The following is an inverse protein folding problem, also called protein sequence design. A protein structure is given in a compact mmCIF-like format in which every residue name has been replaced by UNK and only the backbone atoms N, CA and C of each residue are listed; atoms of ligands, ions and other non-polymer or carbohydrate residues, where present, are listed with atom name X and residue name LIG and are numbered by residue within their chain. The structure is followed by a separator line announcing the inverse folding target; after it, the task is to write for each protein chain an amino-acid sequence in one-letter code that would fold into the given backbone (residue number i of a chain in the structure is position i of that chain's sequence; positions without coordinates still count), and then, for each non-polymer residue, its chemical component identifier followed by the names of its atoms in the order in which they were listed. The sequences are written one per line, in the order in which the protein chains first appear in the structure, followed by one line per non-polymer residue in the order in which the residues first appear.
data_IF_960521436011
#
_entry.id   IF_960521436011
#
_cell.length_a   1.000
_cell.length_b   1.000
_cell.length_c   1.000
_cell.angle_alpha   90.00
_cell.angle_beta   90.00
_cell.angle_gamma   90.00
#
_symmetry.space_group_name_H-M   'P 1'
#
loop_
_entity.id
_entity.type
_entity.pdbx_description
1 polymer ?
#
# COMPACT_ATOMS: atom_id res chain seq x y z
N UNK A 1 3.87 20.19 17.11
CA UNK A 1 3.41 18.68 16.20
C UNK A 1 1.44 19.05 16.93
N UNK A 2 0.73 19.42 15.79
CA UNK A 2 -0.69 19.75 16.23
C UNK A 2 -1.03 17.84 16.54
N UNK A 3 -1.51 17.52 17.66
CA UNK A 3 -2.38 16.20 18.01
C UNK A 3 -3.80 16.53 17.57
N UNK A 4 -4.32 15.03 17.17
CA UNK A 4 -5.97 14.93 16.94
C UNK A 4 -6.27 15.23 18.36
N UNK A 5 -7.68 15.87 18.21
CA UNK A 5 -8.53 16.07 19.43
C UNK A 5 -10.04 15.40 19.42
N UNK A 6 -9.52 14.21 20.07
CA UNK A 6 -10.80 12.80 20.11
C UNK A 6 -12.17 13.75 20.51
N UNK A 7 -11.69 15.06 21.27
CA UNK A 7 -13.39 15.02 21.66
C UNK A 7 -14.32 16.08 20.28
N UNK A 8 -13.71 16.29 19.35
CA UNK A 8 -13.84 17.04 17.94
C UNK A 8 -14.17 15.93 17.01
N UNK A 9 -14.46 16.33 16.12
CA UNK A 9 -15.21 15.77 14.78
C UNK A 9 -13.85 15.18 14.12
N UNK A 10 -13.82 13.65 14.14
CA UNK A 10 -12.65 13.30 13.46
C UNK A 10 -12.52 12.09 12.62
N UNK A 11 -11.93 11.56 11.47
CA UNK A 11 -12.23 10.49 10.87
C UNK A 11 -10.93 9.57 10.61
N UNK A 12 -11.05 8.09 10.62
CA UNK A 12 -9.61 7.40 10.20
C UNK A 12 -9.52 6.92 9.01
N UNK A 13 -8.62 7.26 8.24
CA UNK A 13 -8.54 7.09 7.24
C UNK A 13 -7.15 5.87 7.01
N UNK A 14 -6.96 5.55 5.93
CA UNK A 14 -5.59 4.03 5.79
C UNK A 14 -4.97 4.82 4.00
N UNK A 15 -3.59 5.20 4.19
CA UNK A 15 -2.90 5.74 3.58
C UNK A 15 -1.46 5.08 2.85
N UNK A 16 -1.25 4.72 1.57
CA UNK A 16 -0.89 4.03 0.74
C UNK A 16 0.61 5.18 1.01
N UNK A 17 1.78 4.55 1.17
CA UNK A 17 3.02 5.20 1.34
C UNK A 17 4.28 4.45 0.82
N UNK A 18 5.03 5.11 0.52
CA UNK A 18 6.57 3.70 -0.10
C UNK A 18 7.51 4.39 1.70
N UNK A 19 7.63 3.67 2.12
CA UNK A 19 8.42 3.13 2.73
C UNK A 19 9.86 3.06 2.26
N UNK A 20 11.72 4.03 2.64
CA UNK A 20 12.44 4.14 2.03
C UNK A 20 12.62 2.43 2.01
N UNK A 21 12.94 1.39 3.19
CA UNK A 21 13.71 0.17 3.14
C UNK A 21 12.37 -0.86 2.97
N UNK A 22 11.11 -0.92 3.21
CA UNK A 22 10.17 -1.69 3.26
C UNK A 22 9.36 -1.70 1.87
N UNK A 23 9.63 -0.61 1.13
CA UNK A 23 8.84 -0.50 0.03
C UNK A 23 7.07 -0.27 0.25
N UNK A 24 5.86 -0.22 -0.28
CA UNK A 24 5.04 0.13 0.05
C UNK A 24 4.20 -0.30 1.45
N UNK A 25 3.77 0.35 1.69
CA UNK A 25 2.98 0.14 3.08
C UNK A 25 1.87 0.81 3.10
N UNK A 26 0.66 0.54 4.09
CA UNK A 26 -0.68 1.18 4.25
C UNK A 26 -0.14 1.60 5.40
N UNK A 27 -0.86 2.88 5.84
CA UNK A 27 -0.90 3.42 7.53
C UNK A 27 -2.00 4.24 7.69
N UNK A 28 -2.30 3.61 8.96
CA UNK A 28 -3.82 3.88 9.19
C UNK A 28 -3.69 5.49 10.37
N UNK A 29 -4.35 6.35 9.77
CA UNK A 29 -4.50 7.61 10.40
C UNK A 29 -5.45 8.09 10.85
N UNK A 30 -5.56 9.16 12.26
CA UNK A 30 -6.75 9.86 12.41
C UNK A 30 -6.53 10.91 12.01
N UNK A 31 -7.25 11.79 11.16
CA UNK A 31 -7.38 13.21 10.53
C UNK A 31 -8.53 13.96 11.49
N UNK A 32 -8.63 15.14 12.11
CA UNK A 32 -9.60 15.51 12.20
C UNK A 32 -10.43 16.76 11.17
N UNK A 33 -11.33 16.70 11.31
CA UNK A 33 -12.05 17.61 10.68
C UNK A 33 -12.27 18.97 10.72
N UNK A 34 -12.78 19.86 9.79
CA UNK A 34 -13.11 21.16 9.69
C UNK A 34 -14.37 21.26 9.96
N UNK A 35 -14.65 22.56 10.23
CA UNK A 35 -16.45 22.73 10.25
C UNK A 35 -17.02 22.22 9.31
N UNK A 36 -16.51 22.20 8.00
CA UNK A 36 -16.97 21.78 6.54
C UNK A 36 -17.54 20.64 6.71
N UNK A 37 -16.47 19.60 7.48
CA UNK A 37 -16.65 18.20 7.60
C UNK A 37 -15.31 17.67 6.49
N UNK A 38 -14.56 18.46 6.15
CA UNK A 38 -13.13 17.83 4.50
C UNK A 38 -12.22 17.77 6.30
N UNK A 39 -11.12 17.14 5.18
CA UNK A 39 -9.97 16.73 6.07
C UNK A 39 -8.59 18.09 6.25
N UNK A 40 -8.57 18.07 7.59
CA UNK A 40 -7.44 19.10 8.11
C UNK A 40 -6.24 18.46 7.85
N UNK A 41 -5.12 19.97 8.06
CA UNK A 41 -3.43 19.11 8.37
C UNK A 41 -3.62 19.20 9.85
N UNK A 42 -4.46 18.47 10.20
CA UNK A 42 -4.44 18.42 11.91
C UNK A 42 -4.74 16.68 11.43
N UNK A 43 -3.48 15.92 11.87
CA UNK A 43 -3.24 14.24 11.24
C UNK A 43 -2.37 13.46 12.23
N UNK A 44 -2.66 12.57 12.65
CA UNK A 44 -1.29 11.98 13.45
C UNK A 44 -1.84 9.94 13.24
N UNK A 45 -0.17 9.29 12.98
CA UNK A 45 -1.04 8.02 12.88
C UNK A 45 -1.24 7.21 14.02
N UNK A 46 -2.76 6.11 13.92
CA UNK A 46 -2.52 5.67 14.80
C UNK A 46 -1.90 3.93 15.29
N UNK A 47 -2.25 3.71 16.25
CA UNK A 47 -1.79 2.39 16.72
C UNK A 47 -2.44 1.55 17.16
N UNK A 48 -2.40 0.02 17.27
CA UNK A 48 -3.42 -0.70 18.77
C UNK A 48 -3.42 -0.43 19.87
N UNK A 49 -2.59 0.34 20.63
CA UNK A 49 -2.32 1.35 21.87
C UNK A 49 -2.89 1.88 22.51
N UNK A 50 -3.14 3.25 20.88
CA UNK A 50 -3.75 4.24 21.17
C UNK A 50 -5.11 4.30 20.28
N UNK A 51 -5.36 3.04 19.73
CA UNK A 51 -7.02 3.61 19.20
C UNK A 51 -7.60 3.86 20.23
N UNK A 52 -7.73 3.49 21.80
CA UNK A 52 -9.02 3.70 22.59
C UNK A 52 -9.33 4.74 22.69
N UNK A 53 -8.34 6.03 22.44
CA UNK A 53 -8.22 7.43 22.34
C UNK A 53 -9.22 7.96 21.48
N UNK A 54 -9.82 7.30 20.46
CA UNK A 54 -10.43 7.79 19.01
C UNK A 54 -11.31 6.56 19.11
N UNK A 55 -11.98 5.86 19.92
CA UNK A 55 -13.19 5.19 20.49
C UNK A 55 -14.35 5.37 19.55
N UNK A 56 -14.79 6.50 19.78
CA UNK A 56 -15.64 7.10 19.05
C UNK A 56 -15.79 7.21 17.15
N UNK A 57 -14.35 7.51 16.97
CA UNK A 57 -13.98 7.94 15.27
C UNK A 57 -13.43 6.38 14.70
N UNK A 58 -13.89 5.15 14.83
CA UNK A 58 -13.17 3.82 15.07
C UNK A 58 -14.37 3.05 14.87
N UNK A 59 -14.70 1.84 14.29
CA UNK A 59 -15.17 0.45 13.98
C UNK A 59 -14.39 -0.82 14.15
N UNK A 60 -15.27 -1.99 14.62
CA UNK A 60 -14.91 -2.90 14.68
C UNK A 60 -13.64 -3.84 13.56
N UNK A 61 -14.10 -2.84 12.22
CA UNK A 61 -13.59 -2.74 11.27
C UNK A 61 -12.25 -2.23 11.08
N UNK A 62 -12.19 -1.22 11.94
CA UNK A 62 -10.82 -0.52 11.78
C UNK A 62 -9.66 -1.27 12.68
N UNK A 63 -10.48 -1.21 14.02
CA UNK A 63 -9.26 -2.20 15.14
C UNK A 63 -8.90 -2.94 14.63
N UNK A 64 -9.53 -4.23 14.13
CA UNK A 64 -8.57 -5.06 12.84
C UNK A 64 -8.03 -4.64 12.23
N UNK A 65 -8.40 -3.64 10.88
CA UNK A 65 -7.36 -2.62 10.26
C UNK A 65 -5.85 -2.29 10.83
N UNK A 66 -6.39 -1.66 11.92
CA UNK A 66 -4.95 -1.48 12.48
C UNK A 66 -4.14 -2.01 13.15
N UNK A 67 -4.45 -3.42 13.94
CA UNK A 67 -3.81 -4.58 14.37
C UNK A 67 -3.22 -5.15 13.16
N UNK A 68 -3.54 -5.47 12.06
CA UNK A 68 -2.98 -5.94 10.90
C UNK A 68 -1.99 -5.01 10.48
N UNK A 69 -2.10 -3.33 10.57
CA UNK A 69 -0.70 -2.97 9.74
C UNK A 69 -0.30 -2.55 10.90
N UNK A 70 -0.70 -2.79 12.11
CA UNK A 70 0.56 -2.76 13.31
C UNK A 70 1.66 -4.15 13.18
N UNK A 71 1.37 -5.06 12.36
CA UNK A 71 2.37 -5.81 12.25
C UNK A 71 3.63 -5.83 11.40
N UNK A 72 3.32 -5.11 10.61
CA UNK A 72 4.35 -4.19 9.38
C UNK A 72 4.70 -2.93 9.35
N UNK A 73 4.25 -2.45 10.25
CA UNK A 73 5.06 -1.26 11.11
C UNK A 73 6.28 -1.38 11.19
N UNK A 74 6.92 -0.38 10.94
CA UNK A 74 8.78 -0.63 11.42
C UNK A 74 9.42 -0.88 12.77
N UNK A 75 9.18 -0.34 13.98
CA UNK A 75 9.41 -0.93 15.13
C UNK A 75 8.85 -2.08 15.64
N UNK A 76 7.72 -2.63 14.72
CA UNK A 76 7.09 -3.66 15.07
C UNK A 76 8.17 -4.82 13.95
N UNK A 77 8.65 -4.20 12.95
CA UNK A 77 8.90 -5.00 12.19
C UNK A 77 10.60 -5.90 12.56
N UNK A 78 11.19 -4.37 12.82
CA UNK A 78 12.43 -4.49 14.10
C UNK A 78 12.53 -5.64 15.30
N UNK A 79 11.28 -5.15 15.69
CA UNK A 79 11.24 -6.14 17.02
C UNK A 79 11.04 -7.45 17.11
N UNK A 80 11.06 -7.94 16.12
CA UNK A 80 10.27 -9.49 15.36
C UNK A 80 11.60 -9.84 15.02
N UNK A 81 12.20 -9.31 14.33
CA UNK A 81 13.47 -9.99 13.27
C UNK A 81 14.63 -9.46 14.51
N UNK A 82 15.09 -8.67 14.86
CA UNK A 82 15.77 -7.82 15.68
C UNK A 82 16.08 -7.48 17.33
N UNK A 83 15.84 -8.49 17.86
CA UNK A 83 15.54 -8.89 19.29
C UNK A 83 16.46 -7.86 20.07
N UNK A 84 17.71 -7.01 19.29
CA UNK A 84 18.76 -6.04 20.42
C UNK A 84 17.72 -4.46 19.94
N UNK A 85 18.21 -3.76 21.48
CA UNK A 85 17.72 -2.34 21.27
C UNK A 85 18.36 -1.82 19.74
N UNK A 86 18.12 -1.29 19.14
CA UNK A 86 18.44 -0.62 18.04
C UNK A 86 18.03 0.28 17.30
N UNK A 87 18.08 1.74 16.83
CA UNK A 87 17.57 3.01 16.42
C UNK A 87 17.31 2.31 14.67
N UNK A 88 15.97 2.71 14.46
CA UNK A 88 15.43 2.33 13.08
C UNK A 88 16.65 2.79 12.05
N UNK A 89 17.19 3.75 12.29
CA UNK A 89 18.27 4.32 10.82
C UNK A 89 19.61 3.23 10.68
N UNK A 90 20.14 2.92 12.46
CA UNK A 90 20.84 2.09 12.18
C UNK A 90 20.81 0.22 11.58
N UNK A 91 19.60 0.21 11.86
CA UNK A 91 18.35 -0.99 11.79
C UNK A 91 19.06 -1.14 10.20
N UNK A 92 18.05 -0.51 9.49
CA UNK A 92 18.04 -0.30 8.29
C UNK A 92 19.22 -0.13 7.11
N UNK A 93 20.73 0.73 7.54
CA UNK A 93 21.53 1.33 6.93
C UNK A 93 22.49 -0.07 7.03
N UNK A 94 22.48 -1.10 8.17
CA UNK A 94 23.70 -1.73 8.40
C UNK A 94 23.32 -3.03 8.84
N UNK A 95 22.05 -3.13 8.82
CA UNK A 95 21.52 -4.50 8.81
C UNK A 95 20.48 -5.41 7.77
N UNK A 96 20.11 -4.12 7.75
CA UNK A 96 18.69 -4.64 6.28
C UNK A 96 19.33 -4.54 4.99
N UNK A 97 19.82 -5.91 4.66
CA UNK A 97 20.41 -6.23 3.28
C UNK A 97 19.00 -6.86 2.57
N UNK A 98 19.67 -6.69 1.24
CA UNK A 98 18.84 -7.83 0.17
C UNK A 98 17.99 -8.59 0.59
N UNK A 99 19.16 -9.56 1.07
CA UNK A 99 19.02 -11.07 1.87
C UNK A 99 17.61 -10.70 3.23
N UNK A 100 17.77 -9.95 3.91
CA UNK A 100 17.09 -9.60 4.95
C UNK A 100 15.28 -9.00 4.06
N UNK A 101 15.41 -8.21 3.26
CA UNK A 101 14.22 -7.40 2.30
C UNK A 101 13.56 -8.94 1.89
N UNK A 102 14.37 -9.90 1.16
CA UNK A 102 13.77 -10.71 0.27
C UNK A 102 13.11 -11.81 1.45
N UNK A 103 13.60 -11.84 2.27
CA UNK A 103 13.13 -12.68 3.85
C UNK A 103 11.88 -12.03 4.60
N UNK A 104 11.55 -11.17 4.52
CA UNK A 104 10.91 -10.28 5.52
C UNK A 104 9.76 -9.27 4.45
N UNK A 105 9.95 -8.78 2.97
CA UNK A 105 9.00 -8.70 1.98
C UNK A 105 7.80 -9.14 1.80
N UNK A 106 8.02 -11.10 1.97
CA UNK A 106 6.68 -11.87 1.65
C UNK A 106 5.77 -11.70 2.80
N UNK A 107 6.50 -11.68 4.07
CA UNK A 107 5.44 -11.27 4.84
C UNK A 107 4.83 -9.78 5.11
N UNK A 108 5.30 -8.81 4.65
CA UNK A 108 4.68 -7.58 5.10
C UNK A 108 3.81 -7.62 3.57
N UNK A 109 4.03 -8.22 2.61
CA UNK A 109 2.58 -8.03 1.14
C UNK A 109 1.79 -9.04 1.65
N UNK A 110 2.23 -10.54 2.53
CA UNK A 110 0.91 -11.29 3.19
C UNK A 110 0.25 -10.18 3.91
N UNK A 111 0.20 -9.29 4.93
CA UNK A 111 0.06 -8.51 5.71
C UNK A 111 -1.35 -7.25 4.83
N UNK A 112 -0.40 -6.70 3.94
CA UNK A 112 -0.97 -5.93 2.98
C UNK A 112 -2.29 -6.68 2.17
N UNK A 113 -2.10 -7.54 1.59
CA UNK A 113 -3.39 -8.66 1.12
C UNK A 113 -4.70 -8.78 2.17
N UNK A 114 -3.90 -8.74 3.19
CA UNK A 114 -5.20 -9.02 4.12
C UNK A 114 -5.56 -7.86 4.53
N UNK A 115 -4.97 -7.08 4.51
CA UNK A 115 -5.38 -5.28 4.61
C UNK A 115 -6.46 -4.50 3.29
N UNK A 116 -6.06 -4.92 2.45
CA UNK A 116 -6.32 -4.84 0.86
C UNK A 116 -8.01 -5.28 0.66
N UNK A 117 -8.11 -6.30 1.35
CA UNK A 117 -9.28 -7.40 0.82
C UNK A 117 -10.50 -6.66 1.71
N UNK A 118 -10.10 -5.91 3.01
CA UNK A 118 -10.95 -5.30 3.93
C UNK A 118 -11.13 -3.98 3.47
N UNK A 119 -9.99 -3.41 2.74
CA UNK A 119 -10.40 -1.98 2.29
C UNK A 119 -11.26 -1.65 1.17
N UNK A 120 -10.94 -2.73 0.34
CA UNK A 120 -12.25 -3.14 -0.80
C UNK A 120 -13.37 -3.07 -0.77
N UNK A 121 -13.81 -3.55 0.53
CA UNK A 121 -15.20 -3.38 0.91
C UNK A 121 -15.65 -1.93 1.80
N UNK A 122 -14.39 -0.92 2.71
CA UNK A 122 -14.23 0.02 3.39
C UNK A 122 -14.20 1.02 2.29
N UNK A 123 -13.67 1.25 1.39
CA UNK A 123 -13.25 2.17 0.08
C UNK A 123 -12.97 3.57 0.79
N UNK A 124 -11.71 3.25 1.76
CA UNK A 124 -11.20 4.15 2.23
C UNK A 124 -9.68 4.51 2.64
N UNK A 125 -9.23 3.82 1.36
CA UNK A 125 -7.57 3.63 1.12
C UNK A 125 -7.36 5.53 0.27
N UNK A 126 -6.22 6.22 0.56
CA UNK A 126 -5.54 7.19 0.05
C UNK A 126 -4.19 6.82 -0.12
N UNK A 127 -3.92 7.97 -1.06
CA UNK A 127 -2.00 8.29 -1.38
C UNK A 127 -1.96 9.10 -0.02
N UNK A 128 -0.45 8.81 0.46
CA UNK A 128 0.08 9.69 1.18
C UNK A 128 1.03 10.61 0.09
N UNK A 129 0.93 11.80 0.54
CA UNK A 129 2.29 13.08 -0.20
C UNK A 129 3.84 13.07 0.31
N UNK A 130 3.94 13.63 0.08
CA UNK A 130 5.89 13.59 0.40
C UNK A 130 5.71 14.40 1.75
N UNK A 131 5.07 15.08 2.03
CA UNK A 131 5.47 16.17 2.80
C UNK A 131 4.48 15.04 4.43
N UNK A 132 3.63 14.11 4.30
CA UNK A 132 3.20 13.09 5.23
C UNK A 132 1.57 13.33 5.09
N UNK A 133 0.99 14.20 4.28
CA UNK A 133 -0.45 14.50 4.63
C UNK A 133 -1.41 13.23 3.92
N UNK A 134 -2.18 12.32 5.18
CA UNK A 134 -2.31 11.18 4.34
C UNK A 134 -3.32 11.07 3.72
N UNK A 135 -4.27 12.15 2.70
CA UNK A 135 -5.35 12.22 2.33
C UNK A 135 -5.21 13.13 0.76
N UNK A 136 -3.82 12.82 0.15
CA UNK A 136 -3.67 13.28 -0.70
C UNK A 136 -4.49 12.75 -1.82
N UNK A 137 -4.69 11.71 -2.16
CA UNK A 137 -5.85 11.60 -3.35
C UNK A 137 -6.84 10.33 -2.82
N UNK A 138 -7.73 10.27 -3.13
CA UNK A 138 -8.48 8.77 -2.92
C UNK A 138 -7.65 7.99 -3.97
N UNK A 139 -7.89 6.39 -3.72
CA UNK A 139 -7.54 5.37 -3.97
C UNK A 139 -8.86 4.88 -4.64
N UNK A 140 -9.29 4.62 -5.47
CA UNK A 140 -10.09 3.57 -5.63
C UNK A 140 -9.77 2.01 -6.10
N UNK A 141 -10.50 1.51 -5.39
CA UNK A 141 -10.49 -0.07 -5.84
C UNK A 141 -10.74 -0.65 -6.99
N UNK A 142 -10.64 -1.29 -7.94
CA UNK A 142 -11.35 -2.10 -8.75
C UNK A 142 -12.25 -3.05 -8.59
N UNK A 143 -13.44 -3.39 -8.85
CA UNK A 143 -14.35 -3.52 -8.58
C UNK A 143 -14.14 -5.44 -8.88
N UNK A 144 -13.25 -5.80 -10.01
CA UNK A 144 -13.38 -6.83 -10.76
C UNK A 144 -11.96 -7.03 -10.87
N UNK A 145 -11.49 -8.49 -10.70
CA UNK A 145 -9.91 -8.51 -10.88
C UNK A 145 -9.92 -8.37 -12.67
N UNK A 146 -8.60 -7.83 -12.95
CA UNK A 146 -8.13 -7.46 -14.17
C UNK A 146 -7.51 -9.02 -14.69
N UNK A 147 -7.83 -9.38 -16.23
CA UNK A 147 -7.03 -10.71 -16.11
C UNK A 147 -5.93 -9.83 -16.92
N UNK A 148 -4.42 -10.66 -17.28
CA UNK A 148 -3.19 -10.79 -17.83
C UNK A 148 -3.19 -11.59 -18.81
N UNK A 149 -2.85 -11.52 -20.04
CA UNK A 149 -1.73 -12.46 -20.72
C UNK A 149 -0.35 -12.00 -21.27
N UNK A 150 0.91 -12.69 -21.45
CA UNK A 150 1.62 -12.47 -21.94
C UNK A 150 2.20 -12.90 -23.00
N UNK A 151 2.48 -11.59 -24.02
CA UNK A 151 2.70 -12.59 -25.71
C UNK A 151 4.01 -12.72 -25.91
N UNK A 152 4.00 -13.69 -26.45
CA UNK A 152 5.80 -14.02 -27.20
C UNK A 152 5.44 -13.77 -28.65
N UNK A 153 6.18 -13.03 -29.55
CA UNK A 153 6.34 -12.50 -30.82
C UNK A 153 7.56 -12.73 -31.51
N UNK A 154 7.94 -14.02 -31.99
CA UNK A 154 9.20 -13.42 -33.15
C UNK A 154 9.12 -13.38 -34.50
N UNK A 155 9.96 -12.81 -34.79
CA UNK A 155 9.93 -12.23 -36.42
C UNK A 155 11.05 -12.73 -36.76
N UNK A 156 11.72 -12.74 -37.43
CA UNK A 156 13.27 -12.57 -38.62
C UNK A 156 14.19 -12.06 -38.04
N UNK A 157 13.82 -10.87 -37.22
CA UNK A 157 15.13 -9.62 -36.81
C UNK A 157 15.18 -9.91 -35.24
N UNK A 158 13.88 -10.02 -34.40
CA UNK A 158 13.48 -10.15 -32.92
C UNK A 158 13.04 -11.03 -32.47
N UNK A 159 12.58 -11.21 -31.23
CA UNK A 159 11.72 -11.25 -30.23
C UNK A 159 11.22 -10.70 -29.53
N UNK A 160 9.89 -10.23 -29.50
CA UNK A 160 9.16 -9.15 -28.39
C UNK A 160 8.41 -10.56 -27.27
N UNK A 161 8.56 -9.51 -26.08
CA UNK A 161 7.54 -10.62 -24.83
C UNK A 161 7.24 -9.27 -24.30
N UNK A 162 5.77 -9.53 -24.24
CA UNK A 162 5.17 -8.24 -23.62
C UNK A 162 3.55 -8.63 -23.28
N UNK A 163 3.31 -7.63 -22.07
CA UNK A 163 2.36 -8.25 -21.48
C UNK A 163 1.19 -7.42 -22.06
N UNK A 164 -0.64 -7.54 -21.94
CA UNK A 164 -1.52 -6.98 -21.90
C UNK A 164 -2.28 -6.89 -20.48
N UNK A 165 -2.63 -6.21 -20.02
CA UNK A 165 -3.42 -5.86 -18.94
C UNK A 165 -4.96 -5.62 -19.81
N UNK A 166 -6.02 -6.43 -19.09
CA UNK A 166 -7.56 -5.49 -19.23
C UNK A 166 -8.27 -5.69 -17.82
N UNK A 167 -8.90 -4.83 -17.31
CA UNK A 167 -10.08 -4.53 -16.62
C UNK A 167 -11.39 -4.34 -17.35
N UNK A 168 -12.81 -4.99 -16.63
CA UNK A 168 -14.13 -4.89 -17.39
C UNK A 168 -13.98 -5.11 -18.96
N UNK A 169 -13.18 -6.20 -19.22
CA UNK A 169 -12.85 -5.79 -20.86
C UNK A 169 -12.39 -4.85 -21.44
N UNK A 170 -12.04 -3.73 -21.30
CA UNK A 170 -11.27 -3.07 -21.71
C UNK A 170 -9.69 -3.04 -21.09
N UNK A 171 -8.84 -3.02 -22.23
CA UNK A 171 -7.09 -2.83 -22.31
C UNK A 171 -7.03 -1.51 -21.48
N UNK A 172 -6.10 -1.73 -20.35
CA UNK A 172 -5.44 -0.54 -19.68
C UNK A 172 -4.10 -0.58 -20.34
N UNK A 173 -3.85 0.67 -20.30
CA UNK A 173 -2.43 1.35 -20.66
C UNK A 173 -1.40 1.65 -19.43
N UNK A 174 -0.71 0.95 -19.04
CA UNK A 174 0.00 0.90 -17.87
C UNK A 174 1.51 1.51 -18.15
N UNK A 175 2.16 0.84 -19.19
CA UNK A 175 3.15 1.19 -19.62
C UNK A 175 3.81 2.63 -20.04
N UNK A 176 4.54 3.62 -19.52
CA UNK A 176 5.26 5.07 -19.13
C UNK A 176 3.66 5.82 -18.75
N UNK A 177 2.94 5.15 -17.91
CA UNK A 177 1.82 6.06 -17.00
C UNK A 177 2.34 5.48 -15.89
N UNK A 178 3.41 5.79 -15.36
CA UNK A 178 3.40 5.87 -13.39
C UNK A 178 3.19 4.85 -12.71
N UNK A 179 3.30 3.95 -13.57
CA UNK A 179 2.13 2.66 -12.60
C UNK A 179 3.30 1.95 -11.64
N UNK A 180 2.81 1.46 -10.60
CA UNK A 180 3.11 1.24 -9.69
C UNK A 180 2.76 -0.32 -8.71
N UNK A 181 4.27 -0.99 -8.84
CA UNK A 181 3.45 -2.32 -8.24
C UNK A 181 3.63 -2.06 -6.52
N UNK A 182 2.43 -2.08 -6.11
CA UNK A 182 2.35 -2.32 -4.58
C UNK A 182 2.85 -3.38 -3.39
N UNK A 183 2.23 -4.50 -4.35
CA UNK A 183 2.55 -5.96 -3.95
C UNK A 183 2.75 -6.95 -4.72
N UNK A 184 3.79 -8.11 -4.85
CA UNK A 184 4.48 -8.99 -5.84
C UNK A 184 3.44 -9.95 -5.80
N UNK A 185 3.32 -10.38 -4.66
CA UNK A 185 1.99 -11.72 -4.12
C UNK A 185 1.54 -11.53 -2.82
N UNK A 186 0.14 -11.65 -3.16
CA UNK A 186 -0.71 -11.26 -4.89
C UNK A 186 -0.20 -10.30 -5.46
N UNK A 187 -0.33 -9.79 -6.59
CA UNK A 187 0.51 -8.94 -7.40
C UNK A 187 -1.12 -7.79 -7.43
N UNK A 188 -0.69 -6.25 -6.80
CA UNK A 188 -1.39 -5.53 -6.92
C UNK A 188 -0.64 -4.10 -7.46
N UNK A 189 -1.40 -3.86 -8.75
CA UNK A 189 -0.93 -2.51 -9.75
C UNK A 189 -1.82 -1.00 -9.33
N UNK A 190 -1.06 -0.38 -8.56
CA UNK A 190 -1.43 1.50 -8.89
C UNK A 190 -1.45 1.96 -10.08
N UNK A 191 -2.47 2.18 -10.87
CA UNK A 191 -2.15 3.27 -12.33
C UNK A 191 -3.71 4.62 -12.19
N UNK A 192 -3.49 5.49 -12.72
CA UNK A 192 -4.38 6.27 -12.02
C UNK A 192 -5.14 6.64 -10.95
N UNK A 193 -4.65 6.67 -9.80
CA UNK A 193 -5.69 6.06 -8.61
C UNK A 193 -6.46 5.16 -9.00
N UNK A 194 -6.16 4.51 -9.50
CA UNK A 194 -6.93 2.65 -9.51
C UNK A 194 -5.95 1.80 -9.18
N UNK A 195 -6.47 0.78 -8.49
CA UNK A 195 -5.70 -0.09 -7.56
C UNK A 195 -6.24 -1.24 -8.37
N UNK A 196 -5.08 -2.38 -9.10
CA UNK A 196 -6.01 -3.51 -9.70
C UNK A 196 -5.50 -4.38 -8.91
N UNK A 197 -6.21 -6.01 -9.11
CA UNK A 197 -5.79 -6.73 -8.56
C UNK A 197 -6.03 -7.81 -9.86
N UNK A 198 -5.27 -9.30 -9.43
CA UNK A 198 -5.94 -9.86 -11.14
C UNK A 198 -6.34 -11.62 -10.49
N UNK A 199 -6.96 -11.44 -11.74
CA UNK A 199 -7.94 -13.02 -11.97
C UNK A 199 -6.46 -14.46 -11.32
N UNK A 200 -5.41 -14.30 -11.86
CA UNK A 200 -4.29 -15.67 -12.06
C UNK A 200 -3.37 -14.77 -10.92
N UNK A 201 -2.93 -15.63 -10.51
CA UNK A 201 -1.66 -15.64 -9.53
C UNK A 201 -0.22 -15.45 -10.26
N UNK A 202 -0.29 -13.95 -10.55
CA UNK A 202 1.18 -13.67 -11.07
C UNK A 202 1.91 -12.76 -9.89
N UNK A 203 2.89 -12.97 -10.28
CA UNK A 203 3.94 -12.16 -9.31
C UNK A 203 4.15 -10.48 -10.04
N UNK A 204 4.30 -9.55 -9.18
CA UNK A 204 4.63 -8.57 -9.87
C UNK A 204 5.83 -8.22 -10.76
N UNK A 205 6.38 -8.51 -9.76
CA UNK A 205 8.01 -8.61 -10.46
C UNK A 205 7.72 -8.76 -12.16
N UNK A 206 7.03 -9.43 -12.50
CA UNK A 206 6.82 -9.95 -13.77
C UNK A 206 6.35 -8.93 -14.87
N UNK A 207 5.51 -8.09 -14.07
CA UNK A 207 5.17 -6.48 -14.37
C UNK A 207 6.09 -5.49 -14.59
N UNK A 208 6.81 -5.37 -14.03
CA UNK A 208 8.37 -4.30 -13.33
C UNK A 208 8.61 -3.92 -14.56
N UNK A 209 9.26 -4.54 -15.44
CA UNK A 209 10.21 -4.28 -16.74
C UNK A 209 9.14 -3.56 -17.58
N UNK A 210 7.89 -3.83 -17.61
CA UNK A 210 6.64 -3.21 -18.64
C UNK A 210 6.89 -1.97 -18.04
N UNK A 211 6.58 -1.12 -17.00
CA UNK A 211 6.24 -0.22 -16.18
C UNK A 211 7.04 1.02 -17.07
N UNK A 212 8.08 0.96 -17.47
CA UNK A 212 8.97 1.86 -18.46
C UNK A 212 9.72 1.42 -19.85
N UNK A 213 8.87 0.46 -20.58
CA UNK A 213 9.18 -0.45 -21.05
C UNK A 213 8.87 -1.49 -22.01
N UNK A 214 8.64 -1.09 -23.44
CA UNK A 214 7.62 -1.65 -24.73
C UNK A 214 7.75 -3.46 -24.55
N UNK A 215 8.99 -4.04 -24.55
CA UNK A 215 9.41 -5.32 -24.58
C UNK A 215 10.75 -5.41 -24.46
#
# INVERSE_FOLDING_TARGET
MLRVDSSKPCKVVYSLCKHEYLGYLIEPHIVQLNPQGDFSFTYQRIFTHTAEEFAACLTEIDYKLIKILDDIEQDSVIKKYYKKLIRPTEFFTKIFDVKFYDSVRPKIEKKLAEALEILKVKNELYVMDKDGWPVERKIELAAEPASILFHFRRNETETRYFPTIKSQNLRIEFMFKEAQIISNKPAWLLLNDVLYFFDQDIEGKKLQPFLAKRY
#
